data_IF_338873268839
#
_entry.id   IF_338873268839
#
_cell.length_a   1.000
_cell.length_b   1.000
_cell.length_c   1.000
_cell.angle_alpha   90.00
_cell.angle_beta   90.00
_cell.angle_gamma   90.00
#
_symmetry.space_group_name_H-M   'P 1'
#
loop_
_entity.id
_entity.type
_entity.pdbx_description
1 polymer ?
#
# COMPACT_ATOMS: atom_id res chain seq x y z
N UNK A 1 -12.78 11.57 12.20
CA UNK A 1 -12.72 10.68 10.90
C UNK A 1 -11.76 9.71 11.41
N UNK A 2 -12.27 8.15 11.54
CA UNK A 2 -11.14 7.26 12.10
C UNK A 2 -10.72 5.74 11.33
N UNK A 3 -9.27 6.68 10.91
CA UNK A 3 -8.65 5.69 9.85
C UNK A 3 -7.96 4.49 10.07
N UNK A 4 -7.73 3.34 9.86
CA UNK A 4 -7.08 2.14 10.38
C UNK A 4 -6.10 1.91 9.27
N UNK A 5 -4.64 1.92 9.60
CA UNK A 5 -3.99 0.97 9.22
C UNK A 5 -2.76 -0.20 9.87
N UNK A 6 -2.53 -0.66 8.66
CA UNK A 6 -2.09 -2.38 9.39
C UNK A 6 -0.98 -2.28 8.45
N UNK A 7 0.10 -3.73 8.77
CA UNK A 7 1.15 -4.58 8.05
C UNK A 7 0.16 -5.84 7.17
N UNK A 8 0.05 -6.13 6.06
CA UNK A 8 -0.02 -6.59 5.09
C UNK A 8 0.90 -7.77 5.07
N UNK A 9 0.33 -9.35 5.11
CA UNK A 9 1.17 -10.59 4.51
C UNK A 9 0.83 -10.61 3.17
N UNK A 10 1.88 -10.68 2.13
CA UNK A 10 1.39 -11.38 1.36
C UNK A 10 1.87 -12.42 0.77
N UNK A 11 1.65 -13.65 0.33
CA UNK A 11 2.41 -15.29 0.07
C UNK A 11 2.19 -15.74 -0.85
N UNK A 12 2.74 -16.20 -1.68
CA UNK A 12 2.46 -16.95 -3.07
C UNK A 12 3.92 -17.40 -4.16
N UNK A 13 3.35 -17.91 -4.77
CA UNK A 13 4.64 -18.62 -6.05
C UNK A 13 5.08 -17.54 -6.62
N UNK A 14 3.82 -16.24 -6.94
CA UNK A 14 3.77 -15.45 -8.01
C UNK A 14 3.96 -14.16 -6.95
N UNK A 15 4.58 -14.07 -5.71
CA UNK A 15 5.04 -12.92 -5.34
C UNK A 15 6.24 -12.72 -5.05
N UNK A 16 6.66 -11.51 -4.74
CA UNK A 16 8.60 -11.24 -4.80
C UNK A 16 8.52 -11.11 -3.34
N UNK A 17 8.47 -12.15 -3.02
CA UNK A 17 8.49 -11.93 -1.06
C UNK A 17 9.84 -11.72 -0.65
N UNK A 18 10.18 -11.95 0.61
CA UNK A 18 11.41 -11.40 1.61
C UNK A 18 11.53 -9.63 1.68
N UNK A 19 10.73 -9.04 1.40
CA UNK A 19 10.53 -7.46 0.92
C UNK A 19 9.60 -6.82 1.40
N UNK A 20 9.89 -5.56 1.84
CA UNK A 20 9.09 -4.91 1.91
C UNK A 20 8.71 -4.19 1.41
N UNK A 21 7.49 -3.70 0.68
CA UNK A 21 6.80 -2.88 -0.22
C UNK A 21 6.12 -1.22 0.85
N UNK A 22 6.75 -0.50 0.42
CA UNK A 22 6.55 0.82 1.82
C UNK A 22 7.64 1.17 2.47
N UNK A 23 7.50 1.73 3.47
CA UNK A 23 8.61 2.25 4.05
C UNK A 23 8.01 1.40 6.24
N UNK A 24 8.37 1.36 6.55
CA UNK A 24 8.31 0.79 8.16
C UNK A 24 8.85 1.64 8.76
N UNK A 25 7.49 2.69 9.74
CA UNK A 25 7.72 3.41 10.45
C UNK A 25 8.48 3.56 11.23
N UNK A 26 9.43 4.69 12.54
CA UNK A 26 9.84 4.52 13.11
C UNK A 26 9.01 4.71 14.74
N UNK A 27 8.98 3.27 15.28
CA UNK A 27 7.90 3.31 15.94
C UNK A 27 8.47 3.87 17.76
N UNK A 28 8.25 4.93 17.52
CA UNK A 28 8.71 5.79 18.69
C UNK A 28 7.03 7.25 19.02
N UNK A 29 6.75 7.09 19.74
CA UNK A 29 5.96 8.27 19.95
C UNK A 29 6.64 9.44 20.24
N UNK A 30 6.48 10.79 19.68
CA UNK A 30 7.10 12.30 19.33
C UNK A 30 8.39 11.90 18.13
N UNK A 31 8.89 10.58 17.95
CA UNK A 31 9.55 10.21 16.53
C UNK A 31 8.93 10.76 15.31
N UNK A 32 10.05 10.10 14.65
CA UNK A 32 10.39 10.99 12.93
C UNK A 32 8.80 10.79 12.25
N UNK A 33 7.93 9.62 12.56
CA UNK A 33 7.00 8.97 12.34
C UNK A 33 5.85 9.39 12.59
N UNK A 34 5.54 10.11 14.12
CA UNK A 34 4.50 10.17 14.18
C UNK A 34 3.65 11.40 13.89
N UNK A 35 2.36 11.30 13.52
CA UNK A 35 1.28 12.19 13.50
C UNK A 35 1.31 12.98 14.45
N UNK A 36 0.88 12.52 15.46
CA UNK A 36 0.51 12.66 16.78
C UNK A 36 0.20 11.74 17.67
N UNK A 37 0.53 11.52 19.30
CA UNK A 37 -0.02 10.33 20.09
C UNK A 37 0.23 9.11 20.01
N UNK A 38 1.40 8.85 18.66
CA UNK A 38 1.58 7.49 18.88
C UNK A 38 0.69 7.38 17.66
N UNK A 39 0.41 7.96 16.81
CA UNK A 39 -0.46 7.48 15.25
C UNK A 39 0.74 7.43 14.32
N UNK A 40 0.43 6.36 13.93
CA UNK A 40 1.62 6.01 12.32
C UNK A 40 0.70 6.52 11.22
N UNK A 41 1.20 7.36 10.27
CA UNK A 41 0.16 7.22 9.01
C UNK A 41 0.96 5.69 7.86
N UNK A 42 0.34 5.03 7.29
CA UNK A 42 1.23 4.25 6.40
C UNK A 42 1.61 5.16 4.80
N UNK A 43 2.71 4.87 4.58
CA UNK A 43 3.65 5.56 3.47
C UNK A 43 2.62 4.88 2.28
N UNK A 44 1.74 4.16 2.63
CA UNK A 44 1.40 3.34 1.01
C UNK A 44 0.12 3.08 1.49
N UNK A 45 -0.96 3.43 0.66
CA UNK A 45 -2.36 3.71 0.54
C UNK A 45 -2.49 2.02 0.29
N UNK A 46 -3.94 1.66 0.43
CA UNK A 46 -4.63 0.41 0.58
C UNK A 46 -5.24 0.36 -1.57
N UNK A 47 -5.01 1.45 -1.98
CA UNK A 47 -5.21 1.78 -2.96
C UNK A 47 -4.30 0.99 -4.24
N UNK A 48 -3.10 1.24 -3.48
CA UNK A 48 -1.86 1.33 -4.47
C UNK A 48 -1.95 -0.83 -4.30
N UNK A 49 -1.85 -0.70 -2.91
CA UNK A 49 -1.61 -2.59 -2.40
C UNK A 49 -2.72 -3.03 -3.38
N UNK A 50 -3.91 -2.45 -3.16
CA UNK A 50 -5.14 -3.70 -3.92
C UNK A 50 -5.07 -3.53 -5.44
N UNK A 51 -5.09 -2.14 -6.26
CA UNK A 51 -4.61 -2.38 -7.40
C UNK A 51 -3.56 -3.34 -8.18
N UNK A 52 -2.41 -3.13 -7.31
CA UNK A 52 -1.01 -4.42 -7.51
C UNK A 52 -2.06 -5.84 -7.89
N UNK A 53 -2.67 -6.22 -6.60
CA UNK A 53 -3.56 -7.39 -6.48
C UNK A 53 -4.31 -7.26 -7.73
N UNK A 54 -5.50 -6.50 -8.23
CA UNK A 54 -6.17 -6.44 -9.37
C UNK A 54 -5.45 -6.21 -10.97
N UNK A 55 -4.54 -5.57 -10.83
CA UNK A 55 -3.60 -5.51 -12.38
C UNK A 55 -3.60 -7.40 -12.60
N UNK A 56 -2.72 -8.14 -11.19
CA UNK A 56 -2.65 -9.53 -11.57
C UNK A 56 -3.75 -10.32 -12.21
N UNK A 57 -4.71 -9.63 -11.55
CA UNK A 57 -6.22 -10.42 -11.44
C UNK A 57 -6.82 -10.47 -13.16
N UNK A 58 -5.77 -9.00 -13.49
CA UNK A 58 -6.69 -8.70 -15.37
C UNK A 58 -6.99 -8.06 -15.40
N UNK A 59 -7.38 -6.88 -14.36
CA UNK A 59 -7.86 -5.58 -14.38
C UNK A 59 -7.12 -4.77 -15.66
N UNK A 60 -7.67 -4.11 -16.59
CA UNK A 60 -7.12 -2.82 -17.35
C UNK A 60 -6.76 -2.00 -16.19
N UNK A 61 -5.57 -1.34 -17.31
CA UNK A 61 -4.62 0.19 -16.43
C UNK A 61 -6.05 1.36 -16.36
N UNK A 62 -6.74 1.08 -17.77
CA UNK A 62 -7.89 1.77 -17.73
C UNK A 62 -8.68 1.98 -16.82
N UNK A 63 -9.26 0.45 -16.19
CA UNK A 63 -10.33 0.70 -15.61
C UNK A 63 -9.92 0.62 -13.68
N UNK A 64 -8.71 0.91 -13.29
CA UNK A 64 -7.88 1.01 -12.35
C UNK A 64 -8.53 2.11 -11.30
N UNK A 65 -9.07 3.34 -12.23
CA UNK A 65 -9.62 4.31 -11.63
C UNK A 65 -10.85 4.48 -11.52
N UNK A 66 -11.47 3.32 -12.22
CA UNK A 66 -13.04 3.19 -12.00
C UNK A 66 -12.80 2.31 -10.43
N UNK A 67 -12.12 1.40 -10.27
CA UNK A 67 -11.92 0.11 -9.05
C UNK A 67 -11.49 1.14 -7.60
N UNK A 68 -10.30 1.59 -8.23
CA UNK A 68 -9.61 2.92 -6.80
C UNK A 68 -9.58 4.45 -7.18
N UNK A 69 -10.62 5.17 -6.95
CA UNK A 69 -10.92 6.25 -7.17
C UNK A 69 -9.79 6.95 -7.40
N UNK A 70 -8.75 6.64 -6.18
CA UNK A 70 -7.59 7.93 -5.66
C UNK A 70 -6.81 7.38 -6.33
N UNK A 71 -6.42 6.74 -7.06
CA UNK A 71 -5.48 5.84 -7.47
C UNK A 71 -4.27 6.43 -8.31
N UNK A 72 -4.77 7.30 -8.98
CA UNK A 72 -3.83 8.84 -9.71
C UNK A 72 -3.42 9.68 -8.63
N UNK A 73 -3.84 9.74 -7.15
CA UNK A 73 -2.87 10.47 -6.25
C UNK A 73 -1.27 9.82 -6.01
N UNK A 74 -1.19 8.99 -6.20
CA UNK A 74 -0.07 8.19 -6.31
C UNK A 74 0.74 7.91 -6.92
N UNK A 75 2.24 7.90 -6.71
CA UNK A 75 3.44 8.00 -7.77
C UNK A 75 3.49 6.82 -8.13
N UNK A 76 3.20 5.73 -7.64
CA UNK A 76 2.93 4.15 -7.68
C UNK A 76 1.86 3.31 -8.00
N UNK A 77 1.05 3.59 -8.66
CA UNK A 77 -0.49 3.17 -7.99
C UNK A 77 0.35 1.57 -8.53
N UNK A 78 0.93 0.75 -8.77
CA UNK A 78 1.38 -1.07 -9.05
C UNK A 78 2.30 -0.82 -8.07
N UNK A 79 2.58 -1.44 -7.19
CA UNK A 79 3.81 -1.95 -6.06
C UNK A 79 4.49 -2.60 -6.44
N UNK A 80 3.89 -3.69 -7.54
CA UNK A 80 4.87 -4.50 -8.25
C UNK A 80 5.30 -5.81 -7.05
N UNK A 81 4.79 -6.43 -5.99
CA UNK A 81 4.85 -7.22 -5.27
C UNK A 81 4.36 -8.76 -6.17
N UNK A 82 4.19 -8.45 -7.25
CA UNK A 82 3.78 -9.92 -8.37
C UNK A 82 4.57 -9.46 -9.15
N UNK A 83 4.32 -11.35 -9.71
CA UNK A 83 5.46 -11.57 -11.03
C UNK A 83 5.93 -13.03 -11.20
#
# INVERSE_FOLDING_TARGET
>A
DHGWGSHHLVMGGAVLGGRFYGTVPTLAVDGPDDSSEGRWIPTTSVDEYSATLASWFGVSGSDLSTVFPNIGRFNNPDMGFLG
#
